data_IF_923010641360
#
_entry.id   IF_923010641360
#
_cell.length_a   1.000
_cell.length_b   1.000
_cell.length_c   1.000
_cell.angle_alpha   90.00
_cell.angle_beta   90.00
_cell.angle_gamma   90.00
#
_symmetry.space_group_name_H-M   'P 1'
#
loop_
_entity.id
_entity.type
_entity.pdbx_description
1 polymer ?
#
# COMPACT_ATOMS: atom_id res chain seq x y z
N UNK A 1 14.51 25.19 13.96
CA UNK A 1 13.16 25.19 13.72
C UNK A 1 12.55 24.08 14.13
N UNK A 2 11.06 23.96 14.62
CA UNK A 2 10.63 22.84 15.40
C UNK A 2 9.87 22.07 14.40
N UNK A 3 9.93 21.51 13.77
CA UNK A 3 8.50 20.52 12.82
C UNK A 3 7.11 20.87 13.48
N UNK A 4 5.93 21.02 13.06
CA UNK A 4 4.84 20.83 13.75
C UNK A 4 4.39 19.50 13.74
N UNK A 5 3.68 18.78 14.50
CA UNK A 5 3.31 17.28 14.24
C UNK A 5 2.20 17.19 13.11
N UNK A 6 1.45 18.31 12.83
CA UNK A 6 0.66 18.31 11.84
C UNK A 6 1.34 18.34 10.64
N UNK A 7 3.01 19.18 10.30
CA UNK A 7 3.31 18.85 9.42
C UNK A 7 3.89 17.48 8.61
N UNK A 8 4.29 16.76 9.77
CA UNK A 8 4.75 15.52 9.84
C UNK A 8 3.54 14.16 9.64
N UNK A 9 2.43 14.75 9.66
CA UNK A 9 1.17 13.75 9.88
C UNK A 9 0.93 13.93 8.01
N UNK A 10 0.36 15.90 7.78
CA UNK A 10 0.03 15.75 6.49
C UNK A 10 1.36 14.98 5.64
N UNK A 11 2.55 15.47 5.80
CA UNK A 11 3.35 14.16 4.77
C UNK A 11 2.85 12.77 4.96
N UNK A 12 2.81 12.24 5.77
CA UNK A 12 2.55 10.43 6.04
C UNK A 12 0.91 10.44 5.62
N UNK A 13 -0.05 11.45 5.51
CA UNK A 13 -0.92 11.11 5.03
C UNK A 13 -1.05 10.89 3.37
N UNK A 14 -0.03 12.20 2.93
CA UNK A 14 -0.13 12.33 1.84
C UNK A 14 0.80 11.28 1.07
N UNK A 15 1.63 10.59 2.09
CA UNK A 15 2.42 9.47 1.46
C UNK A 15 1.59 8.03 0.94
N UNK A 16 0.65 7.97 2.36
CA UNK A 16 -0.31 6.60 2.39
C UNK A 16 -1.10 6.77 0.87
N UNK A 17 -1.96 8.32 0.75
CA UNK A 17 -2.86 8.39 -0.38
C UNK A 17 -1.88 8.49 -1.66
N UNK A 18 -0.93 8.75 -1.93
CA UNK A 18 -0.43 8.61 -3.33
C UNK A 18 0.87 7.53 -3.27
N UNK A 19 1.41 7.11 -2.62
CA UNK A 19 2.20 6.13 -2.99
C UNK A 19 2.54 4.22 -2.30
N UNK A 20 1.59 4.63 -1.39
CA UNK A 20 1.58 3.38 -0.54
C UNK A 20 0.12 2.72 -0.68
N UNK A 21 -0.86 2.98 -0.75
CA UNK A 21 -1.83 2.54 -0.96
C UNK A 21 -2.41 3.41 -2.20
N UNK A 22 -2.67 3.95 -3.26
CA UNK A 22 -3.06 4.43 -4.29
C UNK A 22 -4.55 4.04 -4.86
N UNK A 23 -5.48 4.45 -4.39
CA UNK A 23 -6.95 4.86 -5.09
C UNK A 23 -6.87 4.27 -6.67
N UNK A 24 -7.64 3.07 -6.75
CA UNK A 24 -7.31 2.37 -8.42
C UNK A 24 -6.26 1.96 -9.10
N UNK A 25 -4.98 1.73 -7.70
CA UNK A 25 -4.12 1.16 -8.23
C UNK A 25 -4.50 -0.81 -7.96
N UNK A 26 -4.43 -0.84 -9.39
CA UNK A 26 -4.34 -2.76 -9.13
C UNK A 26 -3.01 -3.83 -9.05
N UNK A 27 -2.85 -4.38 -8.27
CA UNK A 27 -2.01 -5.76 -8.42
C UNK A 27 -2.47 -6.67 -8.42
N UNK A 28 -1.75 -7.46 -9.94
CA UNK A 28 -1.53 -8.88 -9.98
C UNK A 28 -0.74 -9.68 -9.51
N UNK A 29 -1.61 -10.97 -9.43
CA UNK A 29 -0.53 -11.95 -8.57
C UNK A 29 -0.81 -13.69 -9.27
N UNK A 30 0.56 -14.05 -10.22
CA UNK A 30 0.25 -15.13 -11.18
C UNK A 30 1.58 -16.04 -10.41
N UNK A 31 0.79 -17.37 -11.17
CA UNK A 31 2.60 -18.39 -11.10
C UNK A 31 2.76 -18.85 -12.12
N UNK A 32 3.70 -19.05 -12.62
CA UNK A 32 3.97 -19.93 -14.05
C UNK A 32 4.14 -20.78 -13.65
N UNK A 33 2.87 -21.57 -14.16
CA UNK A 33 2.35 -23.48 -13.83
C UNK A 33 3.93 -24.04 -15.04
N UNK A 34 4.96 -23.70 -14.60
CA UNK A 34 6.37 -24.89 -15.41
C UNK A 34 6.84 -26.19 -14.48
N UNK A 35 5.96 -26.54 -13.36
CA UNK A 35 6.31 -27.08 -12.56
C UNK A 35 5.65 -27.40 -11.91
N UNK A 36 4.49 -28.32 -11.01
CA UNK A 36 3.69 -28.59 -10.67
C UNK A 36 3.97 -28.86 -8.71
N UNK A 37 5.23 -28.84 -8.63
CA UNK A 37 6.23 -28.56 -7.38
C UNK A 37 6.89 -27.30 -6.94
N UNK A 38 6.61 -26.55 -7.53
CA UNK A 38 7.30 -25.25 -7.51
C UNK A 38 6.74 -23.73 -7.17
N UNK A 39 6.11 -24.01 -5.24
CA UNK A 39 5.84 -23.00 -4.82
C UNK A 39 6.43 -21.95 -4.46
N UNK A 40 7.72 -21.49 -5.49
CA UNK A 40 8.83 -20.58 -5.56
C UNK A 40 8.93 -19.50 -6.30
N UNK A 41 7.73 -19.50 -7.68
CA UNK A 41 7.76 -19.01 -8.68
C UNK A 41 6.41 -17.76 -9.05
N UNK A 42 5.66 -17.31 -7.60
CA UNK A 42 4.27 -16.34 -7.43
C UNK A 42 5.17 -15.09 -8.05
N UNK A 43 4.62 -14.46 -9.13
CA UNK A 43 5.27 -12.95 -9.70
C UNK A 43 4.10 -12.15 -9.38
N UNK A 44 4.17 -11.09 -8.91
CA UNK A 44 3.60 -10.27 -8.30
C UNK A 44 3.88 -8.58 -9.36
N UNK A 45 2.67 -7.97 -10.64
CA UNK A 45 2.75 -6.72 -10.49
C UNK A 45 1.86 -5.81 -10.50
N UNK A 46 2.27 -4.45 -10.79
CA UNK A 46 0.95 -3.11 -10.21
C UNK A 46 0.98 -2.76 -11.54
N UNK A 47 -0.34 -2.60 -12.34
CA UNK A 47 -0.60 -1.60 -13.27
C UNK A 47 -1.91 -1.70 -13.45
N UNK A 48 -2.40 -1.16 -14.74
CA UNK A 48 -3.80 -0.85 -15.11
C UNK A 48 -4.40 -2.10 -16.03
N UNK A 49 -3.39 -3.37 -16.21
CA UNK A 49 -3.76 -4.36 -17.19
C UNK A 49 -2.95 -6.00 -16.44
N UNK A 50 -3.37 -6.61 -16.75
CA UNK A 50 -2.82 -7.87 -16.29
C UNK A 50 -1.46 -8.20 -17.39
N UNK A 51 -0.48 -8.90 -17.01
CA UNK A 51 0.48 -9.47 -18.33
C UNK A 51 -0.36 -10.34 -19.31
N UNK A 52 0.03 -9.80 -20.36
CA UNK A 52 -0.37 -10.77 -21.28
C UNK A 52 -0.41 -12.29 -21.87
N UNK A 53 0.64 -12.68 -20.88
CA UNK A 53 0.86 -14.00 -21.01
C UNK A 53 0.63 -15.06 -19.53
N UNK A 54 -0.49 -14.53 -18.87
CA UNK A 54 -1.15 -15.43 -17.91
C UNK A 54 -2.27 -15.61 -17.94
N UNK A 55 -2.44 -17.17 -18.47
CA UNK A 55 -3.97 -17.36 -18.54
C UNK A 55 -4.99 -17.75 -16.71
N UNK A 56 -3.92 -17.88 -15.79
CA UNK A 56 -4.61 -17.55 -14.40
C UNK A 56 -4.10 -16.84 -13.47
N UNK A 57 -4.49 -15.91 -12.69
CA UNK A 57 -4.16 -14.38 -12.07
C UNK A 57 -5.15 -14.63 -11.29
N UNK A 58 -4.90 -14.12 -10.17
CA UNK A 58 -5.52 -13.33 -8.97
C UNK A 58 -5.16 -11.72 -9.12
N UNK A 59 -5.73 -10.72 -8.95
CA UNK A 59 -6.28 -9.59 -8.91
C UNK A 59 -6.56 -9.33 -7.53
N UNK A 60 -6.21 -7.45 -6.59
CA UNK A 60 -6.83 -6.77 -6.24
C UNK A 60 -6.82 -5.52 -6.38
N UNK A 61 -7.00 -4.58 -6.09
CA UNK A 61 -7.46 -2.66 -5.70
C UNK A 61 -7.84 -2.63 -5.23
N UNK A 62 -7.31 -1.03 -4.47
CA UNK A 62 -7.47 -0.27 -3.79
C UNK A 62 -8.69 0.35 -4.54
N UNK A 63 -9.79 0.64 -3.88
CA UNK A 63 -11.13 0.55 -4.28
C UNK A 63 -11.46 2.56 -3.71
N UNK A 64 -11.29 2.27 -2.32
CA UNK A 64 -11.92 3.40 -1.16
C UNK A 64 -9.95 3.18 -0.21
N UNK A 65 -9.60 4.53 0.16
CA UNK A 65 -8.88 4.63 1.10
C UNK A 65 -9.57 6.07 1.96
N UNK A 66 -9.83 6.08 3.09
CA UNK A 66 -10.21 6.81 4.32
C UNK A 66 -9.29 7.19 5.52
N UNK A 67 -8.61 8.02 5.45
CA UNK A 67 -7.47 8.44 6.57
C UNK A 67 -8.75 8.29 8.22
N UNK A 68 -8.21 7.52 9.03
CA UNK A 68 -9.18 8.20 10.52
C UNK A 68 -8.51 8.49 10.95
N UNK A 69 -7.16 8.40 11.27
CA UNK A 69 -6.63 9.64 12.18
C UNK A 69 -4.54 9.39 11.90
N UNK A 70 -4.36 10.19 12.29
CA UNK A 70 -2.69 10.31 12.29
C UNK A 70 -2.26 11.27 13.56
N UNK A 71 -1.35 10.50 13.80
CA UNK A 71 -0.67 10.48 15.12
C UNK A 71 1.07 10.67 15.34
N UNK A 72 1.92 11.83 15.83
CA UNK A 72 3.42 11.56 15.95
C UNK A 72 3.57 10.72 16.76
N UNK A 73 4.41 9.74 16.76
CA UNK A 73 4.43 8.74 18.15
C UNK A 73 5.78 8.76 18.47
N UNK A 74 6.58 8.98 17.64
CA UNK A 74 8.44 9.25 17.85
C UNK A 74 8.73 10.77 17.31
N UNK A 75 9.88 11.30 17.41
CA UNK A 75 10.28 12.35 17.32
C UNK A 75 11.65 12.76 18.15
N UNK A 76 12.73 12.64 17.29
CA UNK A 76 14.25 12.92 17.62
C UNK A 76 14.52 14.12 16.87
N UNK A 77 14.56 15.17 17.32
CA UNK A 77 14.94 16.46 17.02
C UNK A 77 16.67 16.25 16.31
N UNK A 78 17.42 15.38 17.16
CA UNK A 78 18.91 15.60 17.35
C UNK A 78 19.12 14.77 15.78
N UNK A 79 18.19 14.10 15.62
CA UNK A 79 18.64 13.13 14.15
C UNK A 79 18.29 13.75 13.39
N UNK A 80 16.73 13.97 13.60
CA UNK A 80 15.64 14.32 12.02
C UNK A 80 15.19 13.40 12.10
N UNK A 81 14.97 12.14 12.79
CA UNK A 81 14.22 11.06 12.71
C UNK A 81 12.67 11.53 13.68
N UNK A 82 11.62 11.48 12.75
CA UNK A 82 10.03 11.18 12.99
C UNK A 82 9.50 9.82 12.41
N UNK A 83 8.47 9.06 13.68
CA UNK A 83 7.55 7.95 12.86
C UNK A 83 6.09 8.74 13.37
N UNK A 84 5.42 8.28 12.48
CA UNK A 84 4.09 8.84 12.90
C UNK A 84 2.96 7.72 12.80
N UNK A 85 2.63 7.00 12.93
CA UNK A 85 0.91 6.00 12.85
C UNK A 85 -0.06 6.76 12.26
N UNK A 86 -0.59 6.04 11.07
CA UNK A 86 -1.52 6.72 9.83
C UNK A 86 -2.31 5.62 10.55
N UNK A 87 -3.67 5.40 11.05
CA UNK A 87 -5.37 4.48 11.00
C UNK A 87 -5.48 4.82 9.87
N UNK A 88 -5.97 4.08 8.77
CA UNK A 88 -6.38 4.16 7.70
C UNK A 88 -7.66 3.08 7.60
N UNK A 89 -8.46 3.53 7.14
CA UNK A 89 -9.40 2.16 6.58
C UNK A 89 -9.57 2.03 4.92
N UNK A 90 -9.49 1.21 4.00
CA UNK A 90 -9.19 0.77 2.95
C UNK A 90 -10.14 -0.19 2.37
N UNK A 91 -10.96 0.07 0.94
CA UNK A 91 -11.85 -1.58 0.65
C UNK A 91 -11.31 -1.84 -0.25
N UNK A 92 -10.72 -2.82 -0.36
CA UNK A 92 -10.05 -3.44 -1.42
C UNK A 92 -11.02 -4.60 -2.00
N UNK A 93 -11.04 -4.54 -3.60
CA UNK A 93 -11.65 -5.19 -4.34
C UNK A 93 -10.86 -6.26 -4.94
N UNK A 94 -11.17 -8.05 -4.97
CA UNK A 94 -9.95 -8.94 -5.57
C UNK A 94 -11.06 -9.84 -6.55
N UNK A 95 -10.08 -10.40 -7.20
CA UNK A 95 -10.73 -11.52 -7.87
C UNK A 95 -9.79 -12.58 -8.48
N UNK A 96 -10.85 -13.12 -9.52
CA UNK A 96 -9.05 -14.28 -9.94
C UNK A 96 -10.07 -14.80 -11.66
N UNK A 97 -8.81 -14.75 -12.39
CA UNK A 97 -9.55 -14.85 -14.31
C UNK A 97 -9.35 -16.95 -13.31
N UNK A 98 -9.93 -17.55 -13.17
CA UNK A 98 -10.16 -18.78 -13.39
C UNK A 98 -11.22 -19.01 -14.39
N UNK A 99 -10.52 -19.95 -15.17
CA UNK A 99 -11.79 -20.02 -16.84
C UNK A 99 -13.05 -20.97 -16.79
N UNK A 100 -13.78 -21.28 -15.33
CA UNK A 100 -15.08 -22.08 -15.05
C UNK A 100 -15.91 -21.23 -14.01
N UNK A 101 -17.07 -20.76 -14.25
CA UNK A 101 -18.02 -20.14 -12.78
C UNK A 101 -17.71 -19.00 -12.50
N UNK A 102 -18.90 -17.86 -13.52
CA UNK A 102 -20.27 -17.75 -13.11
C UNK A 102 -20.36 -16.55 -11.56
N UNK A 103 -20.53 -15.54 -12.09
CA UNK A 103 -20.81 -14.36 -11.31
C UNK A 103 -19.64 -13.38 -10.49
N UNK A 104 -18.57 -13.06 -10.48
CA UNK A 104 -18.06 -12.38 -10.03
C UNK A 104 -18.69 -11.42 -9.20
N UNK A 105 -19.13 -11.51 -7.96
CA UNK A 105 -19.40 -11.15 -6.74
C UNK A 105 -18.24 -10.25 -6.34
N UNK A 106 -17.83 -9.32 -6.80
CA UNK A 106 -16.48 -8.07 -6.42
C UNK A 106 -16.10 -8.43 -4.79
N UNK A 107 -15.13 -9.33 -4.23
CA UNK A 107 -15.26 -9.53 -2.96
C UNK A 107 -15.00 -7.87 -1.99
N UNK A 108 -15.97 -7.38 -2.05
CA UNK A 108 -15.27 -5.99 -1.14
C UNK A 108 -14.92 -5.87 0.55
N UNK A 109 -13.80 -6.16 0.65
CA UNK A 109 -13.28 -6.08 1.90
C UNK A 109 -12.95 -4.93 2.76
N UNK A 110 -13.53 -4.41 3.58
CA UNK A 110 -13.39 -2.70 4.16
C UNK A 110 -12.37 -3.71 5.61
N UNK A 111 -11.32 -3.11 5.35
CA UNK A 111 -9.91 -3.29 6.64
C UNK A 111 -9.30 -2.02 7.24
N UNK A 112 -8.80 -2.12 8.35
CA UNK A 112 -8.77 -1.01 8.83
C UNK A 112 -6.71 -1.51 9.29
N UNK A 113 -6.28 -0.51 8.52
CA UNK A 113 -4.73 -0.70 9.02
C UNK A 113 -4.07 0.29 9.64
N UNK A 114 -3.41 0.04 9.98
CA UNK A 114 -2.60 0.65 11.21
C UNK A 114 -0.90 0.90 10.88
N UNK A 115 -0.78 1.95 10.27
CA UNK A 115 0.35 2.21 9.16
C UNK A 115 1.78 3.24 9.63
N UNK A 116 2.66 2.27 10.00
CA UNK A 116 3.80 3.23 10.61
C UNK A 116 4.57 3.90 9.53
N UNK A 117 4.85 4.86 9.55
CA UNK A 117 5.41 6.16 8.58
C UNK A 117 6.92 6.54 9.10
N UNK A 118 7.52 6.23 8.39
CA UNK A 118 9.43 6.77 8.70
C UNK A 118 9.43 7.91 8.01
N UNK A 119 9.84 8.98 8.77
CA UNK A 119 10.18 10.42 8.27
C UNK A 119 11.36 10.67 8.68
N UNK A 120 12.23 11.17 7.86
CA UNK A 120 13.93 11.56 7.74
C UNK A 120 13.97 13.32 7.15
N UNK A 121 14.49 13.85 8.21
CA UNK A 121 15.03 15.59 7.54
C UNK A 121 16.29 15.24 6.82
N UNK A 122 16.46 15.38 5.52
CA UNK A 122 17.86 15.86 4.82
C UNK A 122 18.71 16.52 5.37
N UNK A 123 19.98 16.58 5.25
CA UNK A 123 21.24 17.78 4.88
C UNK A 123 20.66 19.40 4.76
N UNK A 124 19.81 19.58 3.66
CA UNK A 124 19.16 20.27 3.47
C UNK A 124 18.07 20.87 4.14
N UNK A 125 17.35 19.97 4.70
CA UNK A 125 16.15 20.75 6.07
C UNK A 125 15.03 20.12 4.99
N UNK A 126 15.06 18.94 3.65
CA UNK A 126 13.71 18.68 3.39
C UNK A 126 13.58 17.22 4.25
N UNK A 127 11.99 17.26 4.62
CA UNK A 127 11.49 16.13 5.29
C UNK A 127 10.91 15.14 4.23
N UNK A 128 11.66 13.59 3.95
CA UNK A 128 10.78 12.70 3.26
C UNK A 128 10.12 11.51 3.91
N UNK A 129 9.54 10.99 3.46
CA UNK A 129 9.15 9.85 3.92
C UNK A 129 10.12 8.36 3.41
N UNK A 130 10.90 8.00 4.55
CA UNK A 130 11.62 6.79 3.77
C UNK A 130 11.42 5.75 4.02
N UNK A 131 10.31 4.97 4.61
CA UNK A 131 9.60 4.07 4.63
C UNK A 131 8.35 4.07 5.34
N UNK A 132 7.77 3.03 5.15
CA UNK A 132 6.33 2.87 5.71
C UNK A 132 5.98 1.14 6.05
N UNK A 133 5.78 1.01 7.39
CA UNK A 133 5.00 -0.61 7.50
C UNK A 133 3.70 -0.67 8.07
N UNK A 134 3.46 -1.75 8.38
CA UNK A 134 2.13 -2.26 9.01
C UNK A 134 2.13 -3.11 10.07
#
# INVERSE_FOLDING_TARGET
MQESAQKLCQLAEEYIKEQYAPVGNRAYVWEKWTDELDDTTAHAVSGEAPPGDCDDYSWSEVTELKIISSELEERNDDKGEYTVLVTASMIVASGSADDDEEEDDDELEATEHDIWVYIERYPDGELEVVDAEE
#
